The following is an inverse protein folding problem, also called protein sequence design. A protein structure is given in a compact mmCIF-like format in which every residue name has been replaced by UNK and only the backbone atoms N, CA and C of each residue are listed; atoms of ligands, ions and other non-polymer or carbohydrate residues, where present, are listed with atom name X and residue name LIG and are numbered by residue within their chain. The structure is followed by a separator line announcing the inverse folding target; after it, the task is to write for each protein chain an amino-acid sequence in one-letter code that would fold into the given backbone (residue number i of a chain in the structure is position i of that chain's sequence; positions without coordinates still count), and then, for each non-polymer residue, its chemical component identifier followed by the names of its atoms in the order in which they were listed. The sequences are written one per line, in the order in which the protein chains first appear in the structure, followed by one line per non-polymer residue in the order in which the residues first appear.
data_IF_872898866116
#
_entry.id   IF_872898866116
#
_cell.length_a   1.000
_cell.length_b   1.000
_cell.length_c   1.000
_cell.angle_alpha   90.00
_cell.angle_beta   90.00
_cell.angle_gamma   90.00
#
_symmetry.space_group_name_H-M   'P 1'
#
loop_
_entity.id
_entity.type
_entity.pdbx_description
1 polymer ?
#
# COMPACT_ATOMS: atom_id res chain seq x y z
N UNK A 1 16.63 2.24 -18.28
CA UNK A 1 15.24 1.71 -17.97
C UNK A 1 14.14 1.85 -19.07
N UNK A 2 13.63 0.40 -19.09
CA UNK A 2 12.24 0.35 -20.09
C UNK A 2 11.22 0.94 -19.55
N UNK A 3 9.72 1.54 -20.07
CA UNK A 3 9.01 1.38 -19.44
C UNK A 3 7.48 1.31 -20.28
N UNK A 4 6.95 0.27 -20.30
CA UNK A 4 5.82 -0.03 -21.09
C UNK A 4 4.47 0.75 -20.57
N UNK A 5 3.62 1.47 -21.02
CA UNK A 5 2.68 2.05 -20.84
C UNK A 5 1.17 1.32 -21.08
N UNK A 6 0.71 1.48 -20.29
CA UNK A 6 -0.86 0.45 -20.82
C UNK A 6 -1.65 0.58 -22.08
N UNK A 7 -1.66 0.01 -22.65
CA UNK A 7 -2.30 -0.54 -24.26
C UNK A 7 -4.44 0.51 -23.71
N UNK A 8 -4.78 0.08 -22.92
CA UNK A 8 -6.49 0.22 -22.33
C UNK A 8 -6.90 -0.68 -23.46
N UNK A 9 -6.19 -1.78 -24.15
CA UNK A 9 -7.28 -2.85 -24.65
C UNK A 9 -8.08 -3.81 -24.24
N UNK A 10 -7.62 -3.98 -23.02
CA UNK A 10 -8.17 -4.87 -22.24
C UNK A 10 -7.79 -4.43 -20.49
N UNK A 11 -8.23 -4.71 -19.35
CA UNK A 11 -8.42 -4.87 -18.31
C UNK A 11 -7.37 -5.81 -17.34
N UNK A 12 -6.71 -6.50 -18.23
CA UNK A 12 -5.75 -7.47 -17.18
C UNK A 12 -4.48 -7.01 -16.69
N UNK A 13 -4.57 -6.05 -15.86
CA UNK A 13 -3.73 -5.21 -15.17
C UNK A 13 -2.54 -6.02 -14.61
N UNK A 14 -3.50 -6.38 -12.90
CA UNK A 14 -3.01 -7.31 -11.90
C UNK A 14 -3.55 -8.31 -12.14
N UNK A 15 -3.12 -9.70 -11.12
CA UNK A 15 -4.14 -10.70 -10.70
C UNK A 15 -3.13 -10.74 -9.19
N UNK A 16 -3.94 -10.47 -8.19
CA UNK A 16 -2.93 -11.24 -6.36
C UNK A 16 -3.70 -12.60 -6.04
N UNK A 17 -3.35 -13.43 -5.50
CA UNK A 17 -3.94 -14.57 -5.10
C UNK A 17 -3.05 -15.12 -3.93
N UNK A 18 -3.31 -15.46 -3.10
CA UNK A 18 -2.85 -16.50 -1.28
C UNK A 18 -3.75 -17.00 -1.09
N UNK A 19 -3.58 -18.15 -0.59
CA UNK A 19 -4.27 -18.88 0.11
C UNK A 19 -5.18 -19.72 -0.18
N UNK A 20 -5.19 -19.78 -1.06
CA UNK A 20 -6.68 -20.38 -2.12
C UNK A 20 -6.12 -21.65 -2.48
N UNK A 21 -6.84 -22.57 -2.82
CA UNK A 21 -6.78 -24.44 -3.43
C UNK A 21 -7.09 -24.30 -5.01
N UNK A 22 -8.22 -23.59 -4.98
CA UNK A 22 -8.77 -23.63 -6.72
C UNK A 22 -7.92 -22.74 -7.82
N UNK A 23 -7.24 -21.40 -7.22
CA UNK A 23 -6.74 -20.22 -8.13
C UNK A 23 -5.29 -20.51 -7.77
N UNK A 24 -4.59 -20.20 -9.07
CA UNK A 24 -2.69 -19.91 -8.81
C UNK A 24 -2.49 -19.01 -7.78
N UNK A 25 -1.58 -19.44 -6.68
CA UNK A 25 -1.28 -18.56 -5.72
C UNK A 25 0.19 -17.49 -6.57
N UNK A 26 0.15 -15.88 -6.60
CA UNK A 26 1.15 -15.51 -6.86
C UNK A 26 0.39 -14.07 -7.26
N UNK A 27 1.66 -13.33 -8.10
CA UNK A 27 1.44 -12.04 -8.43
C UNK A 27 1.55 -11.97 -9.61
N UNK A 28 0.65 -11.82 -10.31
CA UNK A 28 0.67 -11.45 -11.92
C UNK A 28 0.92 -9.88 -12.48
N UNK A 29 1.18 -9.33 -13.42
CA UNK A 29 0.90 -8.25 -14.00
C UNK A 29 1.14 -7.96 -15.36
N UNK A 30 -0.01 -7.69 -15.73
CA UNK A 30 -0.08 -7.14 -17.61
C UNK A 30 -0.61 -8.60 -18.13
N UNK A 31 -1.73 -9.26 -18.30
CA UNK A 31 -2.01 -10.48 -19.11
C UNK A 31 -2.87 -11.52 -18.28
N UNK A 32 -2.86 -12.85 -19.09
CA UNK A 32 -3.90 -13.70 -18.57
C UNK A 32 -2.71 -14.36 -17.96
N UNK A 33 -3.62 -16.00 -17.41
CA UNK A 33 -2.48 -16.63 -16.85
C UNK A 33 -1.15 -17.79 -17.89
N UNK A 34 -0.28 -17.71 -17.21
CA UNK A 34 0.91 -18.34 -18.95
C UNK A 34 1.25 -17.05 -19.82
N UNK A 35 0.55 -16.32 -19.80
CA UNK A 35 0.89 -15.18 -20.62
C UNK A 35 1.04 -13.43 -19.90
N UNK A 36 1.17 -13.58 -19.24
CA UNK A 36 1.70 -12.44 -18.47
C UNK A 36 2.85 -11.80 -18.54
N UNK A 37 3.14 -10.41 -18.02
CA UNK A 37 4.36 -9.76 -18.60
C UNK A 37 5.07 -10.05 -17.11
N UNK A 38 4.50 -10.08 -16.53
CA UNK A 38 5.75 -11.21 -15.40
C UNK A 38 4.77 -11.43 -14.39
N UNK A 39 4.95 -12.54 -13.38
CA UNK A 39 4.89 -14.09 -12.89
C UNK A 39 5.73 -13.72 -11.79
N UNK A 40 4.85 -13.69 -10.75
CA UNK A 40 5.80 -14.55 -9.10
C UNK A 40 4.80 -15.31 -8.72
N UNK A 41 5.72 -16.19 -8.47
CA UNK A 41 4.89 -17.77 -7.88
C UNK A 41 5.04 -17.34 -6.37
N UNK A 42 3.90 -17.82 -5.56
CA UNK A 42 3.77 -17.89 -4.69
C UNK A 42 4.54 -19.10 -3.46
N UNK A 43 4.29 -20.46 -3.73
CA UNK A 43 5.21 -21.44 -3.53
C UNK A 43 5.30 -22.24 -4.78
N UNK A 44 6.83 -22.54 -5.04
CA UNK A 44 7.95 -22.23 -4.39
C UNK A 44 8.11 -20.64 -4.04
N UNK A 45 8.18 -19.76 -3.15
CA UNK A 45 8.87 -18.88 -3.50
C UNK A 45 10.26 -18.16 -4.21
N UNK A 46 10.14 -17.15 -5.35
CA UNK A 46 11.72 -17.05 -6.06
C UNK A 46 11.32 -17.51 -7.45
N UNK A 47 10.71 -18.72 -7.73
CA UNK A 47 10.10 -18.79 -9.11
C UNK A 47 9.53 -17.82 -9.94
N UNK A 48 9.74 -17.27 -10.93
CA UNK A 48 8.69 -16.32 -11.48
C UNK A 48 8.90 -16.34 -13.19
N UNK A 49 8.11 -15.78 -14.05
CA UNK A 49 8.08 -16.12 -15.49
C UNK A 49 7.96 -14.70 -16.38
N UNK A 50 7.69 -14.43 -17.89
CA UNK A 50 7.97 -13.26 -17.84
C UNK A 50 7.22 -13.47 -19.66
N UNK A 51 6.35 -13.29 -20.01
CA UNK A 51 5.78 -13.56 -21.67
C UNK A 51 6.39 -13.08 -22.67
N UNK A 52 6.79 -13.46 -23.68
CA UNK A 52 7.33 -12.90 -24.65
C UNK A 52 7.02 -11.91 -25.45
N UNK A 53 5.35 -11.45 -25.09
CA UNK A 53 4.83 -10.24 -25.86
C UNK A 53 3.57 -9.92 -24.72
N UNK A 54 2.89 -9.16 -24.17
CA UNK A 54 1.65 -8.91 -24.07
C UNK A 54 0.32 -7.95 -24.46
N UNK A 55 -0.16 -8.00 -24.43
CA UNK A 55 -1.23 -6.47 -25.15
C UNK A 55 -1.58 -5.87 -24.07
N UNK A 56 -1.22 -5.74 -22.93
CA UNK A 56 -1.88 -4.77 -22.08
C UNK A 56 -1.17 -3.77 -21.96
N UNK A 57 0.42 -3.62 -22.28
CA UNK A 57 1.35 -3.16 -22.45
C UNK A 57 1.70 -2.63 -23.78
N UNK A 58 1.65 -1.32 -24.08
CA UNK A 58 2.32 -0.84 -25.44
C UNK A 58 3.70 -1.51 -25.35
N UNK A 59 3.96 -1.85 -26.67
CA UNK A 59 5.70 -2.08 -27.35
C UNK A 59 6.21 -2.89 -26.31
N UNK A 60 5.57 -4.06 -24.96
CA UNK A 60 5.93 -4.69 -24.29
C UNK A 60 6.60 -5.59 -24.98
N UNK A 61 7.92 -6.33 -24.59
CA UNK A 61 9.02 -7.10 -24.35
C UNK A 61 9.31 -7.80 -23.20
N UNK A 62 9.49 -8.99 -23.09
CA UNK A 62 10.00 -9.93 -21.93
C UNK A 62 11.13 -8.94 -21.12
N UNK A 63 10.47 -8.75 -19.59
CA UNK A 63 11.56 -7.99 -19.25
C UNK A 63 12.56 -8.61 -18.47
N UNK A 64 12.65 -9.74 -18.19
CA UNK A 64 14.13 -11.25 -18.42
C UNK A 64 14.31 -11.84 -19.73
N UNK A 65 16.03 -12.33 -19.53
CA UNK A 65 16.58 -12.86 -20.35
C UNK A 65 15.86 -13.97 -21.69
N UNK A 66 15.83 -14.59 -20.14
CA UNK A 66 14.93 -16.20 -20.36
C UNK A 66 13.35 -16.17 -20.01
N UNK A 67 12.27 -17.17 -20.53
CA UNK A 67 10.57 -17.31 -19.95
C UNK A 67 10.54 -16.93 -18.92
N UNK A 68 11.78 -18.12 -17.60
CA UNK A 68 11.84 -18.02 -16.71
C UNK A 68 13.09 -17.85 -15.76
N UNK A 69 12.89 -17.58 -14.67
CA UNK A 69 13.98 -16.98 -13.99
C UNK A 69 13.94 -17.05 -12.22
N UNK A 70 14.51 -16.95 -11.78
CA UNK A 70 14.88 -16.86 -10.23
C UNK A 70 14.63 -15.23 -9.56
N UNK A 71 14.21 -14.93 -8.39
CA UNK A 71 14.25 -13.72 -7.70
C UNK A 71 15.32 -13.87 -7.12
N UNK A 72 16.01 -13.26 -6.56
CA UNK A 72 16.76 -12.76 -5.23
C UNK A 72 16.76 -11.74 -4.73
N UNK A 73 15.69 -10.50 -4.99
CA UNK A 73 15.05 -9.77 -4.28
C UNK A 73 14.17 -9.12 -4.94
N UNK A 74 12.94 -9.15 -4.03
CA UNK A 74 12.02 -8.61 -4.12
C UNK A 74 11.31 -7.11 -3.36
N UNK A 75 11.09 -5.70 -3.90
CA UNK A 75 10.79 -4.71 -3.17
C UNK A 75 9.72 -4.28 -3.32
N UNK A 76 8.70 -3.77 -2.22
CA UNK A 76 7.33 -3.03 -2.88
C UNK A 76 7.26 -1.51 -1.81
N UNK A 77 7.45 -0.07 -2.79
CA UNK A 77 7.49 0.81 -2.17
C UNK A 77 6.13 1.51 -1.91
N UNK A 78 5.63 1.70 -1.20
CA UNK A 78 4.25 2.33 -0.99
C UNK A 78 4.69 4.03 -0.84
N UNK A 79 4.08 4.82 -2.07
CA UNK A 79 4.40 6.01 -2.26
C UNK A 79 2.95 7.02 -1.33
N UNK A 80 3.57 8.14 -0.94
CA UNK A 80 2.30 8.87 -0.13
C UNK A 80 2.80 8.91 1.38
N UNK A 81 1.65 9.14 2.66
CA UNK A 81 1.67 9.69 3.30
C UNK A 81 1.49 8.27 4.38
N UNK A 82 2.63 7.76 5.12
CA UNK A 82 2.29 6.39 5.62
C UNK A 82 0.84 6.54 6.45
N UNK A 83 -0.43 5.40 5.92
CA UNK A 83 -1.23 5.14 6.80
C UNK A 83 -1.36 5.32 8.21
N UNK A 84 -2.08 6.17 8.76
CA UNK A 84 -2.28 5.98 10.84
C UNK A 84 -2.64 4.81 10.87
N UNK A 85 -1.63 4.33 11.75
CA UNK A 85 -2.54 3.20 12.37
C UNK A 85 -3.81 3.93 13.79
N UNK A 86 -4.78 2.98 13.42
CA UNK A 86 -5.39 3.01 14.70
C UNK A 86 -5.33 4.05 15.64
N UNK A 87 -4.01 4.05 16.55
CA UNK A 87 -3.71 4.68 17.20
C UNK A 87 -3.37 6.16 17.65
N UNK A 88 -2.60 5.77 16.24
CA UNK A 88 -2.49 7.27 15.18
C UNK A 88 -3.44 8.21 15.27
N UNK A 89 -4.65 7.27 14.51
CA UNK A 89 -5.80 8.38 14.42
C UNK A 89 -6.22 8.56 15.59
N UNK A 90 -6.79 7.98 16.64
CA UNK A 90 -7.30 8.44 17.91
C UNK A 90 -6.42 9.15 18.79
N UNK A 91 -4.91 9.64 18.79
CA UNK A 91 -4.56 10.34 19.17
C UNK A 91 -4.12 11.86 18.74
N UNK A 92 -4.77 11.78 17.48
CA UNK A 92 -4.71 13.16 16.73
C UNK A 92 -6.03 13.89 16.87
N UNK A 93 -7.09 12.81 16.97
CA UNK A 93 -8.64 13.58 17.41
C UNK A 93 -8.83 13.98 18.73
N UNK A 94 -7.72 13.87 19.51
CA UNK A 94 -8.07 14.37 21.16
C UNK A 94 -6.93 15.55 21.70
N UNK A 95 -7.72 16.93 21.62
CA UNK A 95 -6.51 18.10 22.52
C UNK A 95 -5.63 17.67 23.12
N UNK A 96 -4.55 17.79 22.98
CA UNK A 96 -3.61 17.94 24.48
C UNK A 96 -4.04 18.21 25.56
N UNK A 97 -4.99 19.24 25.21
CA UNK A 97 -5.74 19.67 26.42
C UNK A 97 -7.15 19.24 27.28
N UNK A 98 -7.42 17.98 26.83
CA UNK A 98 -8.51 17.48 26.77
C UNK A 98 -7.92 16.20 27.47
N UNK A 99 -6.48 15.77 27.18
CA UNK A 99 -6.02 14.08 27.48
C UNK A 99 -6.09 14.21 29.44
N UNK A 100 -5.97 15.30 29.99
CA UNK A 100 -5.85 14.78 31.49
C UNK A 100 -6.57 16.26 32.23
N UNK A 101 -8.10 15.74 32.22
CA UNK A 101 -9.01 17.13 33.01
C UNK A 101 -8.70 16.52 34.47
N UNK A 102 -8.25 15.62 34.93
CA UNK A 102 -7.78 15.91 36.58
C UNK A 102 -6.73 16.50 36.95
N UNK A 103 -5.36 16.10 36.28
CA UNK A 103 -4.13 17.39 36.59
C UNK A 103 -4.60 18.65 36.06
N UNK A 104 -5.42 18.95 35.46
CA UNK A 104 -6.61 20.44 35.10
C UNK A 104 -7.02 20.95 36.47
N UNK A 105 -7.85 19.91 36.95
CA UNK A 105 -8.14 20.47 38.48
C UNK A 105 -7.70 20.58 39.61
N UNK A 106 -6.66 19.94 39.52
CA UNK A 106 -5.52 19.79 40.37
C UNK A 106 -4.56 21.63 40.42
N UNK A 107 -4.45 21.38 39.32
CA UNK A 107 -3.57 23.00 38.66
C UNK A 107 -4.76 23.90 38.98
N UNK A 108 -5.84 24.02 38.46
CA UNK A 108 -6.77 25.70 39.03
C UNK A 108 -6.83 25.12 40.82
N UNK A 109 -6.88 24.44 41.35
CA UNK A 109 -7.00 24.12 42.76
C UNK A 109 -5.52 24.68 43.22
N UNK A 110 -4.55 24.69 42.92
CA UNK A 110 -3.13 25.09 43.26
C UNK A 110 -2.92 26.62 42.78
N UNK A 111 -3.98 27.48 42.60
CA UNK A 111 -4.05 28.84 41.97
C UNK A 111 -2.54 29.01 40.43
N UNK A 112 -2.91 28.34 39.87
CA UNK A 112 -1.56 28.36 39.24
C UNK A 112 -3.18 28.88 37.94
N UNK A 113 -2.70 30.37 37.29
CA UNK A 113 -2.96 30.86 36.25
C UNK A 113 -2.89 30.11 34.72
N UNK A 114 -4.27 29.85 34.47
CA UNK A 114 -4.09 29.33 32.80
C UNK A 114 -3.99 30.57 31.88
N UNK A 115 -3.04 30.27 30.91
CA UNK A 115 -2.60 31.15 30.16
C UNK A 115 -2.94 30.78 28.65
N UNK A 116 -3.26 29.60 28.38
CA UNK A 116 -3.91 29.34 26.96
C UNK A 116 -5.45 28.35 27.18
N UNK A 117 -6.50 28.72 26.45
CA UNK A 117 -7.80 27.97 26.50
C UNK A 117 -8.17 26.96 25.40
N UNK A 118 -7.40 27.79 24.37
CA UNK A 118 -7.40 26.93 22.97
C UNK A 118 -8.46 27.83 21.90
N UNK A 119 -7.75 28.11 20.69
CA UNK A 119 -8.43 28.51 20.03
C UNK A 119 -9.23 27.46 19.64
N UNK A 120 -11.14 27.31 19.89
CA UNK A 120 -11.99 26.22 19.68
C UNK A 120 -12.75 26.34 18.11
N UNK A 121 -12.36 25.90 17.27
CA UNK A 121 -13.36 25.77 16.21
C UNK A 121 -14.85 25.61 16.72
N UNK A 122 -15.57 26.32 15.82
CA UNK A 122 -16.96 26.09 16.39
C UNK A 122 -17.49 24.57 15.82
N UNK A 123 -18.10 23.91 16.57
CA UNK A 123 -18.78 22.51 15.96
C UNK A 123 -19.55 22.38 14.31
N UNK A 124 -18.95 21.53 13.62
CA UNK A 124 -19.58 21.41 12.32
C UNK A 124 -21.21 21.20 12.64
N UNK A 125 -22.03 22.37 12.14
CA UNK A 125 -23.36 22.63 11.71
C UNK A 125 -23.94 20.79 11.48
#
# INVERSE_FOLDING_TARGET
MRIYPATNYNDHYQYINHHTKTLPNGLLMGGQFHFGGIWVNADPFGEGSSAESCSTYRGYRRLSKDPTFHIRSLEVWGVGDKPLTEKEQEERDVSVLDTNPEAKAILDMAGRTRHSEGIREPPPL
#
